data_IF_711960256610
#
_entry.id   IF_711960256610
#
_cell.length_a   1.000
_cell.length_b   1.000
_cell.length_c   1.000
_cell.angle_alpha   90.00
_cell.angle_beta   90.00
_cell.angle_gamma   90.00
#
_symmetry.space_group_name_H-M   'P 1'
#
loop_
_entity.id
_entity.type
_entity.pdbx_description
1 polymer ?
#
# COMPACT_ATOMS: atom_id res chain seq x y z
N UNK A 1 -0.46 12.87 -18.92
CA UNK A 1 -0.32 12.13 -18.38
C UNK A 1 1.45 11.78 -18.50
N UNK A 2 2.51 12.17 -18.03
CA UNK A 2 3.62 11.44 -17.87
C UNK A 2 4.27 10.65 -16.29
N UNK A 3 5.10 9.86 -16.53
CA UNK A 3 5.42 8.55 -15.44
C UNK A 3 5.79 9.11 -14.26
N UNK A 4 6.49 10.37 -14.44
CA UNK A 4 6.73 11.15 -13.14
C UNK A 4 5.21 11.31 -12.23
N UNK A 5 4.14 11.97 -13.06
CA UNK A 5 3.15 12.12 -12.78
C UNK A 5 2.37 11.04 -11.79
N UNK A 6 2.76 9.76 -12.52
CA UNK A 6 2.15 8.73 -12.02
C UNK A 6 3.24 8.16 -10.64
N UNK A 7 4.26 8.09 -10.95
CA UNK A 7 5.13 8.03 -9.54
C UNK A 7 4.67 8.82 -8.27
N UNK A 8 4.82 9.87 -8.35
CA UNK A 8 4.17 11.11 -7.54
C UNK A 8 2.69 11.16 -7.05
N UNK A 9 1.69 10.13 -7.96
CA UNK A 9 0.79 9.55 -7.24
C UNK A 9 0.55 8.35 -6.64
N UNK A 10 1.76 7.72 -6.82
CA UNK A 10 1.67 6.04 -6.04
C UNK A 10 2.21 7.14 -4.40
N UNK A 11 3.20 7.63 -4.72
CA UNK A 11 4.17 7.82 -3.55
C UNK A 11 2.67 8.69 -2.55
N UNK A 12 2.00 9.54 -3.18
CA UNK A 12 0.77 10.26 -1.88
C UNK A 12 0.04 9.12 -1.79
N UNK A 13 -0.44 7.74 -2.81
CA UNK A 13 -1.03 6.52 -1.88
C UNK A 13 0.19 6.23 -0.70
N UNK A 14 1.07 5.65 -0.93
CA UNK A 14 1.83 5.23 0.27
C UNK A 14 1.70 6.00 1.25
N UNK A 15 1.71 7.67 1.25
CA UNK A 15 2.21 8.47 2.10
C UNK A 15 0.62 8.46 2.91
N UNK A 16 -0.37 8.31 1.99
CA UNK A 16 -1.64 8.86 2.59
C UNK A 16 -2.25 7.31 3.70
N UNK A 17 -1.33 6.00 3.39
CA UNK A 17 -1.54 4.47 4.23
C UNK A 17 -0.73 4.76 5.41
N UNK A 18 0.53 5.44 5.26
CA UNK A 18 1.28 5.96 6.50
C UNK A 18 0.68 6.56 7.24
N UNK A 19 -0.25 8.01 7.27
CA UNK A 19 -0.86 8.68 7.82
C UNK A 19 -2.25 8.08 8.22
N UNK A 20 -1.92 6.98 8.01
CA UNK A 20 -3.43 5.45 8.54
C UNK A 20 -5.02 6.29 8.05
N UNK A 21 -4.69 6.66 6.76
CA UNK A 21 -5.82 7.28 5.68
C UNK A 21 -6.61 6.00 5.35
N UNK A 22 -7.73 5.49 5.36
CA UNK A 22 -8.66 4.27 4.41
C UNK A 22 -8.23 4.43 3.18
N UNK A 23 -8.33 3.38 2.90
CA UNK A 23 -8.32 2.96 0.75
C UNK A 23 -9.19 3.61 0.66
N UNK A 24 -10.72 3.84 0.99
CA UNK A 24 -11.75 4.19 0.26
C UNK A 24 -11.51 5.77 0.09
N UNK A 25 -10.65 6.57 1.19
CA UNK A 25 -10.64 7.80 1.34
C UNK A 25 -9.64 8.27 0.03
N UNK A 26 -9.62 7.43 -1.72
CA UNK A 26 -8.81 8.06 -2.76
C UNK A 26 -9.16 8.98 -2.74
N UNK A 27 -8.76 10.11 -2.88
CA UNK A 27 -9.05 11.53 -3.66
C UNK A 27 -9.58 11.59 -5.09
N UNK A 28 -8.93 10.32 -6.23
CA UNK A 28 -9.13 10.05 -7.21
C UNK A 28 -10.44 9.29 -7.33
N UNK A 29 -11.23 8.39 -6.27
CA UNK A 29 -11.89 7.79 -6.31
C UNK A 29 -12.99 8.56 -7.42
N UNK A 30 -13.57 7.87 -8.50
CA UNK A 30 -14.89 8.87 -8.91
C UNK A 30 -16.31 7.83 -8.61
N UNK A 31 -17.58 8.65 -8.49
CA UNK A 31 -18.50 7.80 -8.35
C UNK A 31 -19.27 7.90 -9.50
N UNK A 32 -18.41 8.28 -10.59
CA UNK A 32 -19.10 8.04 -12.24
C UNK A 32 -18.97 6.20 -12.24
N UNK A 33 -19.94 5.91 -13.46
CA UNK A 33 -19.31 4.70 -14.26
C UNK A 33 -18.30 4.88 -14.92
N UNK A 34 -17.50 3.34 -14.73
CA UNK A 34 -16.56 3.10 -15.09
C UNK A 34 -16.12 3.39 -17.01
N UNK A 35 -17.50 3.69 -17.44
CA UNK A 35 -17.32 3.78 -19.02
C UNK A 35 -17.31 5.46 -19.07
N UNK A 36 -17.52 6.28 -18.13
CA UNK A 36 -17.76 7.76 -18.28
C UNK A 36 -16.34 8.65 -17.42
N UNK A 37 -15.80 7.27 -17.13
CA UNK A 37 -14.20 8.31 -16.04
C UNK A 37 -13.01 8.04 -17.48
N UNK A 38 -12.77 9.30 -17.66
CA UNK A 38 -12.07 9.07 -18.68
C UNK A 38 -10.59 8.64 -18.22
N UNK A 39 -9.83 7.71 -19.22
CA UNK A 39 -8.75 7.35 -18.66
C UNK A 39 -7.48 8.00 -17.53
N UNK A 40 -7.38 9.14 -17.70
CA UNK A 40 -6.35 10.07 -16.81
C UNK A 40 -7.21 9.94 -15.72
N UNK A 41 -7.91 9.73 -15.14
CA UNK A 41 -8.90 9.50 -14.16
C UNK A 41 -8.32 8.76 -13.54
N UNK A 42 -9.08 7.37 -14.04
CA UNK A 42 -8.36 6.00 -13.75
C UNK A 42 -7.10 5.52 -13.49
N UNK A 43 -6.05 6.00 -14.32
CA UNK A 43 -5.25 6.12 -14.04
C UNK A 43 -4.00 6.67 -12.31
N UNK A 44 -4.69 7.59 -12.37
CA UNK A 44 -4.29 8.40 -11.04
C UNK A 44 -5.16 7.42 -9.80
N UNK A 45 -6.36 7.01 -10.12
CA UNK A 45 -7.34 6.28 -8.85
C UNK A 45 -6.45 5.17 -8.98
N UNK A 46 -5.69 4.39 -9.67
CA UNK A 46 -5.41 3.08 -9.91
C UNK A 46 -3.58 3.42 -8.97
N UNK A 47 -2.77 4.27 -9.78
CA UNK A 47 -1.62 4.84 -8.89
C UNK A 47 -2.03 4.73 -7.69
N UNK A 48 -2.75 6.27 -7.05
CA UNK A 48 -2.83 6.03 -5.74
C UNK A 48 -3.05 4.96 -4.95
N UNK A 49 -4.19 3.78 -5.09
CA UNK A 49 -4.61 2.50 -4.87
C UNK A 49 -3.14 1.59 -5.23
N UNK A 50 -2.32 1.50 -5.26
CA UNK A 50 -1.23 0.94 -5.77
C UNK A 50 -0.58 1.40 -4.69
N UNK A 51 0.04 2.60 -4.21
CA UNK A 51 1.28 3.05 -3.69
C UNK A 51 0.39 2.96 -1.80
N UNK A 52 -0.65 3.13 -1.78
CA UNK A 52 -1.74 2.67 -0.75
C UNK A 52 -1.64 1.21 -0.60
N UNK A 53 -1.78 0.47 -1.14
CA UNK A 53 -1.82 -1.54 -0.83
C UNK A 53 -0.25 -1.88 -0.56
N UNK A 54 0.76 -1.26 -1.41
CA UNK A 54 2.04 -1.76 -1.07
C UNK A 54 2.17 -1.77 0.38
N UNK A 55 2.20 0.03 0.97
CA UNK A 55 2.30 0.17 1.96
C UNK A 55 1.20 -0.68 3.08
N UNK A 56 0.68 -1.35 2.89
CA UNK A 56 -0.29 -2.04 3.90
C UNK A 56 -0.16 -3.21 3.66
N UNK A 57 0.69 -3.54 2.72
CA UNK A 57 0.82 -5.35 2.58
C UNK A 57 2.27 -5.54 3.54
N UNK A 58 3.37 -4.51 3.32
CA UNK A 58 4.74 -4.27 3.89
C UNK A 58 4.18 -3.87 5.43
N UNK A 59 3.47 -3.44 6.17
CA UNK A 59 3.10 -3.56 7.38
C UNK A 59 2.64 -5.00 7.91
N UNK A 60 2.00 -5.80 6.74
CA UNK A 60 1.44 -7.13 7.23
C UNK A 60 2.55 -8.16 7.14
N UNK A 61 3.51 -7.97 6.89
CA UNK A 61 4.68 -8.67 6.75
C UNK A 61 5.78 -8.49 8.08
N UNK A 62 5.56 -7.23 8.32
CA UNK A 62 6.05 -6.97 9.78
C UNK A 62 5.20 -7.24 11.02
N UNK A 63 3.97 -7.82 11.32
CA UNK A 63 2.68 -7.74 12.20
C UNK A 63 2.10 -9.15 12.28
N UNK A 64 2.10 -9.80 13.05
CA UNK A 64 1.37 -10.98 13.35
C UNK A 64 1.88 -12.21 13.12
N UNK A 65 1.61 -12.52 11.88
CA UNK A 65 1.44 -13.87 11.47
C UNK A 65 2.98 -14.31 10.83
N UNK A 66 3.29 -13.38 9.93
CA UNK A 66 4.62 -13.38 9.25
C UNK A 66 6.13 -13.45 10.58
N UNK A 67 6.27 -12.47 11.67
CA UNK A 67 6.73 -12.08 12.91
C UNK A 67 7.02 -13.38 13.17
N UNK A 68 5.61 -13.80 13.83
CA UNK A 68 5.53 -14.84 14.62
C UNK A 68 6.00 -16.52 13.55
N UNK A 69 5.96 -16.35 12.62
CA UNK A 69 6.87 -17.24 12.07
C UNK A 69 8.54 -17.14 11.91
N UNK A 70 9.20 -16.09 11.51
CA UNK A 70 10.01 -16.12 11.50
C UNK A 70 11.00 -16.01 13.09
N UNK A 71 9.95 -15.59 13.96
CA UNK A 71 10.25 -16.06 15.51
C UNK A 71 10.41 -17.06 15.93
N UNK A 72 9.83 -18.10 15.30
CA UNK A 72 9.34 -19.66 15.70
C UNK A 72 10.45 -20.10 14.94
N UNK A 73 10.64 -19.74 13.58
CA UNK A 73 11.92 -20.15 13.17
C UNK A 73 13.26 -20.07 13.42
N UNK A 74 13.25 -18.40 13.99
CA UNK A 74 14.41 -18.34 14.75
C UNK A 74 14.67 -18.71 16.36
N UNK A 75 13.88 -19.14 17.07
CA UNK A 75 14.02 -20.03 17.67
C UNK A 75 14.01 -21.88 17.66
N UNK A 76 13.68 -22.52 16.59
CA UNK A 76 14.01 -23.55 16.16
C UNK A 76 15.37 -23.64 15.85
N UNK A 77 16.40 -22.49 15.09
CA UNK A 77 17.95 -22.29 14.86
C UNK A 77 18.11 -21.93 16.16
N UNK A 78 17.56 -22.21 17.42
CA UNK A 78 18.69 -22.33 18.42
C UNK A 78 19.46 -20.57 18.23
N UNK A 79 19.01 -19.30 17.54
CA UNK A 79 19.41 -17.94 18.07
C UNK A 79 17.90 -17.52 18.84
N UNK A 80 18.61 -17.07 19.86
CA UNK A 80 17.80 -16.12 20.93
C UNK A 80 18.23 -14.71 20.10
N UNK A 81 17.11 -14.08 20.04
CA UNK A 81 17.15 -12.50 19.93
C UNK A 81 17.58 -11.78 21.14
N UNK A 82 18.62 -11.30 21.32
CA UNK A 82 18.54 -10.90 22.96
C UNK A 82 17.62 -9.68 22.46
N UNK A 83 17.13 -8.88 23.30
CA UNK A 83 16.38 -8.42 23.45
C UNK A 83 17.09 -6.59 23.44
#
# INVERSE_FOLDING_TARGET
MNLESILDCQERGSRARILGSHQSENPYKSNRNPGEQGEETTLLQEAWEFGWLIEDCMRRIGTGFYLSLRNQSALAAGKLIDT
#
